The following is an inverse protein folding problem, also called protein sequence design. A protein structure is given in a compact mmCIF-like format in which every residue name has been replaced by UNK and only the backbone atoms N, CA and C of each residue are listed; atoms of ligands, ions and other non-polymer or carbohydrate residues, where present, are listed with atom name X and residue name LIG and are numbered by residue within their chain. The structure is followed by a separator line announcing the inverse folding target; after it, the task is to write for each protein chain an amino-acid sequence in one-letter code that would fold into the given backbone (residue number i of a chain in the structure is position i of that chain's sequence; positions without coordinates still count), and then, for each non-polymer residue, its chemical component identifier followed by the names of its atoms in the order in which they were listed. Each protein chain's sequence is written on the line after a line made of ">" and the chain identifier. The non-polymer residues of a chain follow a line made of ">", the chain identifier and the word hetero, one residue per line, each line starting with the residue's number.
data_IF_716514453371
#
_entry.id   IF_716514453371
#
_cell.length_a   1.000
_cell.length_b   1.000
_cell.length_c   1.000
_cell.angle_alpha   90.00
_cell.angle_beta   90.00
_cell.angle_gamma   90.00
#
_symmetry.space_group_name_H-M   'P 1'
#
loop_
_entity.id
_entity.type
_entity.pdbx_description
1 polymer ?
#
# COMPACT_ATOMS: atom_id res chain seq x y z
N UNK A 1 -34.79 -0.02 9.04
CA UNK A 1 -35.53 -1.05 7.54
C UNK A 1 -34.18 -1.41 7.05
N UNK A 2 -34.33 -2.73 6.78
CA UNK A 2 -32.68 -2.80 6.24
C UNK A 2 -32.26 -2.53 4.99
N UNK A 3 -31.15 -1.91 4.76
CA UNK A 3 -31.13 -1.66 3.55
C UNK A 3 -30.96 -2.70 2.26
N UNK A 4 -31.61 -2.74 1.85
CA UNK A 4 -31.33 -4.04 0.65
C UNK A 4 -30.01 -3.26 -0.08
N UNK A 5 -28.84 -4.00 -0.04
CA UNK A 5 -27.78 -4.53 -0.58
C UNK A 5 -27.95 -4.82 -2.13
N UNK A 6 -27.78 -3.38 -2.59
CA UNK A 6 -27.87 -3.73 -4.28
C UNK A 6 -26.79 -4.19 -4.64
N UNK A 7 -26.76 -4.86 -5.30
CA UNK A 7 -25.62 -5.51 -6.50
C UNK A 7 -25.21 -4.36 -7.46
N UNK A 8 -23.79 -3.88 -7.45
CA UNK A 8 -23.15 -2.28 -8.00
C UNK A 8 -23.57 -2.35 -9.66
N UNK A 9 -23.34 -3.66 -9.92
CA UNK A 9 -23.53 -4.06 -11.56
C UNK A 9 -23.18 -5.73 -11.60
N UNK A 10 -23.56 -5.93 -12.81
CA UNK A 10 -22.82 -7.50 -13.16
C UNK A 10 -21.22 -8.00 -13.91
N UNK A 11 -20.91 -8.86 -13.60
CA UNK A 11 -19.16 -9.35 -14.16
C UNK A 11 -19.16 -10.35 -14.58
N UNK A 12 -18.59 -10.65 -15.89
CA UNK A 12 -18.88 -11.69 -16.77
C UNK A 12 -17.26 -11.92 -16.77
N UNK A 13 -17.33 -13.35 -16.43
CA UNK A 13 -15.55 -14.08 -17.10
C UNK A 13 -15.88 -15.41 -17.44
N UNK A 14 -14.72 -15.99 -18.25
CA UNK A 14 -15.01 -17.15 -18.60
C UNK A 14 -14.58 -18.07 -18.20
N UNK A 15 -14.18 -17.91 -17.02
CA UNK A 15 -13.70 -19.14 -15.61
C UNK A 15 -13.86 -18.23 -14.55
N UNK A 16 -13.52 -18.94 -13.32
CA UNK A 16 -13.47 -18.23 -11.61
C UNK A 16 -12.15 -18.23 -11.73
N UNK A 17 -12.12 -17.03 -11.04
CA UNK A 17 -10.69 -16.03 -10.76
C UNK A 17 -10.31 -16.05 -9.34
N UNK A 18 -9.26 -16.61 -9.26
CA UNK A 18 -8.52 -16.50 -7.41
C UNK A 18 -7.94 -15.36 -7.31
N UNK A 19 -9.06 -14.61 -6.25
CA UNK A 19 -8.76 -13.18 -5.68
C UNK A 19 -7.79 -12.87 -4.34
N UNK A 20 -7.45 -12.08 -5.02
CA UNK A 20 -6.10 -11.98 -3.28
C UNK A 20 -5.87 -10.61 -3.08
N UNK A 21 -6.57 -10.42 -1.96
CA UNK A 21 -6.36 -8.80 -1.38
C UNK A 21 -5.40 -8.94 -0.31
N UNK A 22 -4.07 -8.31 -0.35
CA UNK A 22 -3.07 -7.57 0.87
C UNK A 22 -3.03 -6.70 1.13
N UNK A 23 -3.89 -6.42 2.38
CA UNK A 23 -3.44 -5.29 3.44
C UNK A 23 -2.19 -4.95 4.04
N UNK A 24 -2.08 -4.09 4.76
CA UNK A 24 -1.32 -3.70 5.92
C UNK A 24 -0.79 -2.11 5.86
N UNK A 25 -0.31 -1.94 6.96
CA UNK A 25 0.07 -0.59 7.28
C UNK A 25 1.20 -0.24 6.24
N UNK A 26 0.34 1.11 6.20
CA UNK A 26 1.25 2.13 5.47
C UNK A 26 2.78 1.75 5.55
N UNK A 27 3.71 1.61 4.51
CA UNK A 27 5.04 1.13 4.27
C UNK A 27 5.20 -0.44 4.57
N UNK A 28 4.50 -1.17 4.54
CA UNK A 28 4.35 -2.46 4.94
C UNK A 28 5.14 -3.05 4.02
N UNK A 29 5.19 -2.88 2.68
CA UNK A 29 5.44 -3.47 1.48
C UNK A 29 5.02 -4.19 0.77
N UNK A 30 3.60 -3.77 0.42
CA UNK A 30 2.28 -4.83 0.08
C UNK A 30 2.72 -4.49 -1.78
N UNK A 31 3.56 -3.54 -2.15
CA UNK A 31 3.15 -3.44 -3.93
C UNK A 31 4.49 -4.29 -3.98
N UNK A 32 5.47 -4.41 -3.07
CA UNK A 32 6.36 -5.66 -3.79
C UNK A 32 6.29 -6.43 -3.54
N UNK A 33 5.07 -7.00 -2.44
CA UNK A 33 4.89 -8.45 -2.06
C UNK A 33 3.98 -8.71 -3.21
N UNK A 34 3.15 -7.86 -3.70
CA UNK A 34 1.97 -8.24 -5.26
C UNK A 34 3.27 -8.42 -6.18
N UNK A 35 3.94 -7.55 -6.25
CA UNK A 35 5.25 -8.33 -7.34
C UNK A 35 5.85 -9.31 -7.37
N UNK A 36 5.69 -9.63 -6.21
CA UNK A 36 6.60 -10.96 -5.79
C UNK A 36 5.32 -12.13 -6.05
N UNK A 37 3.91 -12.13 -5.50
CA UNK A 37 3.55 -13.38 -5.68
C UNK A 37 3.22 -12.99 -7.93
N UNK A 38 3.11 -11.91 -8.13
CA UNK A 38 2.90 -11.92 -9.69
C UNK A 38 3.91 -12.62 -10.47
N UNK A 39 5.48 -12.47 -9.74
CA UNK A 39 6.19 -13.52 -10.76
C UNK A 39 6.16 -14.30 -10.39
N UNK A 40 5.37 -15.09 -9.42
CA UNK A 40 5.54 -16.76 -8.94
C UNK A 40 4.30 -17.24 -9.92
N UNK A 41 2.89 -16.92 -10.00
CA UNK A 41 1.98 -16.95 -10.22
C UNK A 41 2.33 -16.86 -12.14
N UNK A 42 2.60 -16.01 -12.59
CA UNK A 42 3.41 -15.92 -14.26
C UNK A 42 4.59 -17.25 -14.11
N UNK A 43 5.47 -17.24 -13.22
CA UNK A 43 6.31 -18.57 -13.59
C UNK A 43 5.60 -20.21 -13.42
N UNK A 44 4.50 -20.09 -12.63
CA UNK A 44 3.55 -21.00 -12.64
C UNK A 44 2.85 -20.95 -13.98
N UNK A 45 2.77 -20.23 -14.76
CA UNK A 45 2.11 -20.24 -16.01
C UNK A 45 0.34 -19.32 -15.76
N UNK A 46 0.24 -18.76 -14.73
CA UNK A 46 -1.11 -18.29 -14.88
C UNK A 46 -0.80 -16.62 -15.34
N UNK A 47 -2.03 -16.31 -15.66
CA UNK A 47 -2.46 -14.88 -16.05
C UNK A 47 -2.80 -14.51 -14.90
N UNK A 48 -2.16 -12.74 -14.58
CA UNK A 48 -2.50 -12.06 -13.39
C UNK A 48 -2.72 -10.85 -13.81
N UNK A 49 -3.76 -10.26 -13.14
CA UNK A 49 -4.45 -9.20 -13.57
C UNK A 49 -4.07 -8.54 -11.64
N UNK A 50 -4.00 -6.95 -11.77
CA UNK A 50 -3.86 -6.46 -10.54
C UNK A 50 -4.98 -5.33 -10.46
N UNK A 51 -5.20 -4.85 -9.55
CA UNK A 51 -6.38 -3.18 -8.96
C UNK A 51 -5.38 -2.69 -7.82
N UNK A 52 -4.88 -1.66 -8.16
CA UNK A 52 -4.37 -1.23 -7.02
C UNK A 52 -4.67 0.10 -6.74
N UNK A 53 -5.08 0.68 -5.20
CA UNK A 53 -5.61 1.99 -4.96
C UNK A 53 -4.76 2.46 -4.14
N UNK A 54 -5.19 4.09 -4.23
CA UNK A 54 -5.01 5.29 -3.19
C UNK A 54 -5.94 6.15 -3.30
N UNK A 55 -5.39 7.15 -2.73
CA UNK A 55 -6.29 8.01 -2.32
C UNK A 55 -6.73 9.68 -3.16
N UNK A 56 -5.24 8.85 -4.19
CA UNK A 56 -5.09 10.23 -5.09
C UNK A 56 -5.27 9.23 -6.35
N UNK A 57 -4.79 10.25 -7.43
CA UNK A 57 -4.43 9.72 -8.96
C UNK A 57 -3.05 9.52 -9.20
N UNK A 58 -2.11 9.26 -9.95
CA UNK A 58 -0.60 9.33 -10.28
C UNK A 58 0.22 8.24 -9.12
N UNK A 59 -0.52 6.89 -9.28
CA UNK A 59 0.48 6.07 -8.04
C UNK A 59 1.83 5.74 -7.98
N UNK A 60 3.08 6.15 -7.60
CA UNK A 60 4.34 4.83 -7.58
C UNK A 60 3.39 3.68 -7.60
N UNK A 61 2.58 3.14 -7.02
CA UNK A 61 2.62 2.13 -6.99
C UNK A 61 1.91 1.11 -8.43
N UNK A 62 0.78 1.78 -9.16
CA UNK A 62 0.67 1.49 -10.72
C UNK A 62 1.62 1.49 -11.36
N UNK A 63 2.70 2.25 -11.16
CA UNK A 63 3.54 2.61 -12.27
C UNK A 63 4.72 1.04 -11.53
N UNK A 64 4.68 1.11 -10.84
CA UNK A 64 6.03 0.05 -10.21
C UNK A 64 5.29 -1.53 -10.52
N UNK A 65 3.26 -1.56 -10.84
CA UNK A 65 3.26 -2.97 -10.98
C UNK A 65 3.49 -2.87 -12.75
N UNK A 66 3.10 -1.87 -13.28
CA UNK A 66 2.96 -1.51 -14.99
C UNK A 66 4.14 -1.97 -15.54
N UNK A 67 5.20 -2.38 -14.94
CA UNK A 67 7.02 -2.78 -14.90
C UNK A 67 6.69 -4.37 -15.18
N UNK A 68 5.49 -4.90 -14.27
CA UNK A 68 5.44 -6.62 -14.88
C UNK A 68 4.83 -7.18 -16.21
N UNK A 69 4.22 -6.35 -17.11
CA UNK A 69 3.80 -6.03 -18.32
C UNK A 69 2.12 -7.02 -17.86
N UNK A 70 1.62 -6.85 -16.98
CA UNK A 70 0.49 -7.38 -16.66
C UNK A 70 -0.76 -6.32 -16.71
N UNK A 71 -2.28 -6.59 -16.89
CA UNK A 71 -3.50 -6.06 -16.43
C UNK A 71 -3.13 -5.09 -15.38
N UNK A 72 -3.46 -3.61 -15.60
CA UNK A 72 -3.44 -3.07 -14.04
C UNK A 72 -4.40 -1.78 -14.15
N UNK A 73 -5.24 -2.23 -13.52
CA UNK A 73 -6.35 -1.09 -12.97
C UNK A 73 -6.36 -0.24 -11.58
N UNK A 74 -6.81 0.96 -11.73
CA UNK A 74 -6.52 2.05 -10.26
C UNK A 74 -7.98 2.26 -9.88
N UNK A 75 -8.08 2.24 -8.69
CA UNK A 75 -9.32 3.35 -8.30
C UNK A 75 -8.41 3.87 -7.08
N UNK A 76 -8.89 5.49 -7.82
CA UNK A 76 -8.25 6.97 -7.26
C UNK A 76 -9.39 7.39 -5.95
N UNK A 77 -9.29 8.20 -5.50
CA UNK A 77 -9.88 9.40 -4.80
C UNK A 77 -10.93 8.67 -4.04
N UNK A 78 -10.58 7.24 -3.08
CA UNK A 78 -11.08 6.89 -1.91
C UNK A 78 -10.19 5.64 -1.75
N UNK A 79 -10.60 5.17 -0.68
CA UNK A 79 -10.06 3.23 -0.22
C UNK A 79 -11.06 2.69 -0.95
N UNK A 80 -11.08 1.43 -1.57
CA UNK A 80 -12.33 0.40 -1.78
C UNK A 80 -13.13 0.29 -1.04
N UNK A 81 -12.80 0.50 0.52
CA UNK A 81 -14.29 0.18 1.13
C UNK A 81 -15.72 0.98 0.87
N UNK A 82 -14.82 2.39 0.42
CA UNK A 82 -15.71 3.56 -0.12
C UNK A 82 -15.72 3.87 -1.22
N UNK A 83 -15.32 3.17 -1.76
CA UNK A 83 -15.31 3.60 -3.40
C UNK A 83 -15.94 1.53 -4.02
N UNK A 84 -16.36 0.85 -3.65
CA UNK A 84 -16.64 -0.75 -3.68
C UNK A 84 -16.70 -0.39 -5.16
N UNK A 85 -18.15 0.13 -5.63
CA UNK A 85 -17.96 0.47 -7.31
C UNK A 85 -17.06 0.44 -8.37
N UNK A 86 -16.35 1.58 -8.01
CA UNK A 86 -14.84 1.75 -9.19
C UNK A 86 -13.96 0.61 -8.53
N UNK A 87 -14.02 -0.31 -7.52
CA UNK A 87 -13.39 -1.43 -7.53
C UNK A 87 -13.81 -2.54 -8.43
N UNK A 88 -15.10 -2.59 -8.37
CA UNK A 88 -15.77 -3.24 -9.44
C UNK A 88 -15.65 -3.06 -10.83
N UNK A 89 -15.51 -1.62 -11.21
CA UNK A 89 -15.41 -1.22 -12.35
C UNK A 89 -13.60 -1.22 -12.97
N UNK A 90 -12.66 -1.17 -11.61
CA UNK A 90 -11.41 -1.87 -11.71
C UNK A 90 -11.10 -3.24 -12.46
N UNK A 91 -11.99 -3.77 -12.02
CA UNK A 91 -11.85 -4.98 -11.79
C UNK A 91 -12.45 -5.77 -12.90
N UNK A 92 -13.51 -5.12 -13.33
CA UNK A 92 -14.40 -5.23 -14.87
C UNK A 92 -12.62 -5.26 -16.19
N UNK A 93 -12.48 -4.22 -15.92
CA UNK A 93 -11.22 -3.87 -16.86
C UNK A 93 -10.16 -4.83 -16.81
N UNK A 94 -9.96 -5.60 -15.67
CA UNK A 94 -8.88 -6.66 -15.93
C UNK A 94 -9.12 -7.73 -16.39
N UNK A 95 -10.52 -8.14 -15.95
CA UNK A 95 -11.11 -9.33 -16.14
C UNK A 95 -11.38 -9.72 -17.32
N UNK A 96 -11.36 -8.20 -18.39
CA UNK A 96 -11.32 -8.37 -19.63
C UNK A 96 -10.05 -8.73 -20.50
N UNK A 97 -8.75 -9.27 -19.90
CA UNK A 97 -7.76 -10.25 -19.70
C UNK A 97 -8.24 -11.38 -19.22
N UNK A 98 -8.93 -11.72 -19.15
CA UNK A 98 -8.97 -12.73 -18.34
C UNK A 98 -8.22 -14.00 -17.24
N UNK A 99 -7.75 -13.15 -17.23
CA UNK A 99 -6.72 -13.75 -15.57
C UNK A 99 -7.36 -14.45 -14.93
N UNK A 100 -6.43 -15.69 -14.50
CA UNK A 100 -6.54 -16.83 -13.28
C UNK A 100 -6.95 -16.14 -12.27
N UNK A 101 -5.96 -15.38 -11.74
CA UNK A 101 -5.67 -14.42 -10.38
C UNK A 101 -5.52 -12.64 -10.66
N UNK A 102 -6.88 -12.47 -9.47
CA UNK A 102 -6.73 -11.18 -9.80
C UNK A 102 -5.92 -10.52 -8.21
N UNK A 103 -4.90 -10.14 -8.09
CA UNK A 103 -4.27 -9.44 -6.97
C UNK A 103 -4.67 -7.91 -6.60
N UNK A 104 -5.24 -7.20 -5.33
CA UNK A 104 -5.74 -6.59 -4.79
C UNK A 104 -5.52 -5.92 -3.91
N UNK A 105 -4.74 -4.31 -4.51
CA UNK A 105 -3.77 -3.44 -3.62
C UNK A 105 -4.72 -2.69 -2.90
N UNK A 106 -5.29 -3.00 -1.35
CA UNK A 106 -6.58 -1.90 -0.56
C UNK A 106 -4.89 -0.73 -0.22
N UNK A 107 -5.48 0.76 -0.28
CA UNK A 107 -4.75 1.65 0.63
C UNK A 107 -3.86 1.16 1.99
N UNK A 108 -3.27 1.79 2.49
CA UNK A 108 -2.34 1.22 3.91
C UNK A 108 -3.02 1.51 5.12
N UNK A 109 -3.71 2.67 5.30
CA UNK A 109 -4.45 2.82 5.88
C UNK A 109 -6.03 1.80 6.07
N UNK A 110 -6.38 1.45 5.22
CA UNK A 110 -7.91 0.96 4.64
C UNK A 110 -7.69 -0.30 6.09
N UNK A 111 -8.99 -0.19 6.82
CA UNK A 111 -9.74 -1.29 8.08
C UNK A 111 -11.15 -1.44 7.74
N UNK A 112 -11.09 -2.48 8.61
CA UNK A 112 -12.65 -3.08 7.92
C UNK A 112 -13.09 -3.74 6.54
N UNK A 113 -11.42 -3.91 5.79
CA UNK A 113 -11.87 -4.95 4.39
C UNK A 113 -12.38 -5.71 4.13
N UNK A 114 -11.91 -6.88 5.85
CA UNK A 114 -13.17 -8.05 5.67
C UNK A 114 -14.56 -7.90 5.54
N UNK A 115 -15.26 -6.71 6.42
CA UNK A 115 -16.53 -6.60 6.45
C UNK A 115 -17.08 -5.91 5.07
N UNK A 116 -16.29 -5.04 4.60
CA UNK A 116 -16.67 -3.91 3.53
C UNK A 116 -16.40 -4.25 2.15
N UNK A 117 -15.19 -4.92 2.14
CA UNK A 117 -14.70 -6.01 0.18
C UNK A 117 -15.00 -7.02 0.25
N UNK A 118 -14.14 -7.76 1.22
CA UNK A 118 -14.28 -9.65 1.16
C UNK A 118 -15.68 -9.80 0.89
N UNK A 119 -16.16 -10.03 2.21
CA UNK A 119 -17.42 -10.45 2.17
C UNK A 119 -18.53 -9.46 1.28
N UNK A 120 -18.51 -8.57 1.04
CA UNK A 120 -19.08 -8.20 -0.37
C UNK A 120 -19.15 -8.09 -1.18
N UNK A 121 -17.59 -8.87 -1.92
CA UNK A 121 -17.39 -9.40 -3.30
C UNK A 121 -18.00 -10.98 -3.17
N UNK A 122 -17.51 -11.62 -2.11
CA UNK A 122 -18.43 -12.99 -1.72
C UNK A 122 -19.54 -13.44 -2.26
N UNK A 123 -20.63 -12.21 -1.36
CA UNK A 123 -21.86 -11.95 -1.41
C UNK A 123 -22.46 -11.86 -2.88
N UNK A 124 -21.97 -10.75 -3.53
CA UNK A 124 -22.24 -10.47 -5.06
C UNK A 124 -21.83 -10.96 -6.46
N UNK A 125 -20.83 -12.07 -5.75
CA UNK A 125 -19.78 -12.43 -6.90
C UNK A 125 -19.01 -13.50 -6.32
N UNK A 126 -19.40 -14.34 -5.66
CA UNK A 126 -18.49 -15.78 -5.37
C UNK A 126 -19.39 -16.71 -5.97
N UNK A 127 -20.08 -16.54 -7.24
CA UNK A 127 -20.22 -17.88 -8.56
C UNK A 127 -19.31 -17.69 -9.65
N UNK A 128 -18.43 -16.28 -9.35
CA UNK A 128 -16.80 -16.42 -10.40
C UNK A 128 -15.57 -15.98 -9.09
N UNK A 129 -15.58 -15.60 -8.39
CA UNK A 129 -15.00 -15.01 -7.43
C UNK A 129 -14.44 -15.90 -6.56
N UNK A 130 -13.45 -16.61 -6.12
CA UNK A 130 -12.56 -17.81 -4.99
C UNK A 130 -11.65 -16.78 -4.30
N UNK A 131 -11.84 -16.18 -3.22
CA UNK A 131 -11.09 -15.27 -2.35
C UNK A 131 -10.27 -15.95 -1.42
N UNK A 132 -9.14 -15.74 -1.83
CA UNK A 132 -7.97 -16.05 -0.94
C UNK A 132 -8.52 -15.18 0.49
N UNK A 133 -7.29 -16.45 1.60
CA UNK A 133 -7.38 -15.80 3.37
C UNK A 133 -6.71 -13.88 2.96
N UNK A 134 -7.52 -13.28 3.67
CA UNK A 134 -6.88 -12.00 3.63
C UNK A 134 -5.51 -11.68 4.36
N UNK A 135 -4.45 -11.50 3.71
CA UNK A 135 -3.41 -10.93 4.65
C UNK A 135 -3.02 -9.65 5.03
N UNK A 136 -2.67 -9.49 6.01
CA UNK A 136 -1.90 -7.69 6.51
C UNK A 136 -0.63 -8.21 6.55
N UNK A 137 0.21 -7.44 5.80
CA UNK A 137 1.33 -7.44 5.69
C UNK A 137 2.12 -6.53 7.18
N UNK A 138 2.94 -6.65 8.19
CA UNK A 138 3.27 -5.79 9.25
C UNK A 138 4.96 -5.81 8.78
N UNK A 139 5.68 -4.17 8.79
CA UNK A 139 6.56 -4.12 8.66
C UNK A 139 7.29 -4.26 10.64
N UNK A 140 8.68 -4.65 10.66
CA UNK A 140 9.72 -5.21 11.88
C UNK A 140 9.90 -3.71 12.79
N UNK A 141 9.67 -2.38 11.97
CA UNK A 141 9.43 -1.53 12.52
C UNK A 141 8.44 -1.35 13.40
N UNK A 142 7.48 -1.58 12.98
CA UNK A 142 6.03 -0.71 13.69
C UNK A 142 6.22 -2.22 14.27
N UNK A 143 6.60 -3.19 14.17
CA UNK A 143 6.07 -4.37 15.41
C UNK A 143 7.09 -3.63 16.82
N UNK A 144 8.36 -3.33 16.81
CA UNK A 144 9.19 -3.18 17.44
C UNK A 144 8.46 -1.17 18.37
N UNK A 145 7.81 -0.77 17.38
CA UNK A 145 7.47 0.56 18.10
C UNK A 145 5.67 0.16 18.55
N UNK A 146 4.67 -0.28 17.90
CA UNK A 146 3.57 -0.10 18.19
C UNK A 146 3.12 -1.53 18.98
N UNK A 147 3.81 -2.99 18.95
CA UNK A 147 3.72 -3.87 19.39
C UNK A 147 4.86 -3.94 20.53
N UNK A 148 5.78 -4.33 20.76
CA UNK A 148 7.00 -4.20 21.62
C UNK A 148 7.36 -3.35 22.38
N UNK A 149 6.49 -2.05 21.94
CA UNK A 149 7.01 -0.65 22.47
C UNK A 149 8.57 -0.52 22.96
N UNK A 150 9.20 -0.82 21.43
CA UNK A 150 11.23 -0.73 22.24
C UNK A 150 11.52 0.51 21.93
N UNK A 151 11.34 0.95 21.01
CA UNK A 151 10.81 2.21 20.74
C UNK A 151 9.72 3.23 20.87
N UNK A 152 10.07 4.76 21.41
CA UNK A 152 9.12 5.36 21.51
C UNK A 152 8.30 5.92 20.00
N UNK A 153 6.72 5.68 19.93
CA UNK A 153 6.43 6.38 18.64
C UNK A 153 5.65 7.76 18.67
N UNK A 154 5.78 8.46 17.78
CA UNK A 154 5.31 9.52 17.15
C UNK A 154 4.23 9.63 16.98
N UNK A 155 3.23 8.28 16.31
CA UNK A 155 2.32 8.66 15.99
C UNK A 155 1.15 8.37 16.68
N UNK A 156 0.61 9.48 16.67
CA UNK A 156 -0.96 9.77 17.68
C UNK A 156 -1.65 7.95 17.74
N UNK A 157 -2.77 7.80 18.60
CA UNK A 157 -3.39 6.92 19.46
C UNK A 157 -4.19 6.30 18.25
N UNK A 158 -4.93 6.83 17.56
CA UNK A 158 -5.84 6.93 16.39
C UNK A 158 -5.13 6.32 15.23
N UNK A 159 -3.89 6.45 14.94
CA UNK A 159 -2.95 5.53 14.62
C UNK A 159 -2.63 4.47 14.43
N UNK A 160 -2.31 4.51 15.55
CA UNK A 160 -1.97 3.07 16.21
C UNK A 160 -3.09 2.51 16.44
N UNK A 161 -4.30 2.67 16.47
CA UNK A 161 -5.75 2.20 16.47
C UNK A 161 -5.74 1.64 14.90
N UNK A 162 -5.87 2.09 14.20
CA UNK A 162 -5.30 1.67 12.87
C UNK A 162 -4.83 0.38 12.63
N UNK A 163 -3.49 0.65 13.11
CA UNK A 163 -2.36 -0.63 12.77
C UNK A 163 -3.42 -1.85 13.79
N UNK A 164 -3.31 -1.77 14.94
CA UNK A 164 -4.51 -3.13 15.80
C UNK A 164 -5.39 -3.85 15.03
N UNK A 165 -6.40 -2.63 14.82
CA UNK A 165 -7.09 -3.07 13.78
C UNK A 165 -7.19 -4.11 12.45
N UNK A 166 -5.96 -3.56 11.63
CA UNK A 166 -5.71 -4.00 10.92
C UNK A 166 -5.63 -5.66 11.36
N UNK A 167 -4.32 -6.02 12.48
CA UNK A 167 -4.17 -6.80 12.93
C UNK A 167 -5.38 -8.14 13.06
N UNK A 168 -6.62 -7.61 13.83
CA UNK A 168 -7.81 -7.65 14.32
C UNK A 168 -8.18 -8.76 13.23
N UNK A 169 -8.50 -7.76 12.15
CA UNK A 169 -8.85 -8.38 11.07
C UNK A 169 -8.39 -9.51 9.81
N UNK A 170 -7.41 -9.65 9.76
CA UNK A 170 -6.33 -10.37 9.02
C UNK A 170 -6.80 -11.89 9.10
N UNK A 171 -7.06 -12.74 8.23
CA UNK A 171 -6.88 -13.97 8.25
C UNK A 171 -5.35 -15.01 8.66
N UNK A 172 -4.80 -13.90 7.29
CA UNK A 172 -3.16 -14.19 7.93
C UNK A 172 -2.31 -13.12 8.19
N UNK A 173 -1.45 -13.22 9.08
CA UNK A 173 -0.27 -12.23 9.92
C UNK A 173 0.54 -12.49 8.83
N UNK A 174 1.50 -11.28 7.87
CA UNK A 174 2.76 -11.82 7.51
C UNK A 174 3.84 -10.45 7.62
N UNK A 175 4.74 -10.90 9.07
CA UNK A 175 5.75 -10.40 9.21
C UNK A 175 6.53 -10.21 7.96
N UNK A 176 6.85 -8.91 7.18
CA UNK A 176 7.39 -8.59 5.75
C UNK A 176 8.75 -8.22 6.42
N UNK A 177 9.73 -8.10 5.16
CA UNK A 177 10.92 -7.56 5.30
C UNK A 177 12.12 -8.32 6.33
N UNK A 178 11.35 -9.71 6.51
CA UNK A 178 12.49 -10.37 7.40
C UNK A 178 13.98 -10.17 7.33
N UNK A 179 14.30 -9.89 6.24
CA UNK A 179 15.79 -9.89 5.48
C UNK A 179 16.75 -8.71 5.92
N UNK A 180 15.97 -7.80 7.10
CA UNK A 180 16.20 -7.03 7.71
C UNK A 180 16.39 -7.15 9.21
N UNK A 181 16.60 -8.64 9.29
CA UNK A 181 16.26 -9.11 11.09
C UNK A 181 17.28 -10.26 11.13
N UNK A 182 17.36 -10.53 11.95
CA UNK A 182 18.45 -11.91 12.88
C UNK A 182 17.21 -13.16 12.45
N UNK A 183 17.58 -13.86 12.24
CA UNK A 183 16.32 -15.53 13.29
C UNK A 183 15.71 -15.05 14.00
N UNK A 184 16.66 -14.56 15.41
CA UNK A 184 16.11 -14.82 16.80
C UNK A 184 15.33 -14.02 16.50
N UNK A 185 15.37 -12.52 16.24
CA UNK A 185 14.60 -11.04 16.40
C UNK A 185 13.37 -11.52 15.33
N UNK A 186 13.45 -12.38 14.38
CA UNK A 186 12.29 -13.00 13.53
C UNK A 186 11.39 -13.60 14.67
N UNK A 187 11.81 -14.48 14.89
CA UNK A 187 11.27 -15.11 15.75
C UNK A 187 10.70 -14.86 17.07
N UNK A 188 11.47 -13.85 17.53
CA UNK A 188 10.93 -13.50 18.67
C UNK A 188 9.63 -12.20 18.38
N UNK A 189 9.85 -11.58 17.16
CA UNK A 189 8.70 -11.10 16.53
C UNK A 189 7.23 -11.52 16.16
N UNK A 190 7.89 -12.68 15.35
CA UNK A 190 6.81 -13.58 15.31
C UNK A 190 5.80 -14.04 16.46
N UNK A 191 6.45 -14.52 17.68
CA UNK A 191 5.89 -14.63 19.12
C UNK A 191 5.56 -13.55 19.34
N UNK A 192 5.76 -12.16 19.62
CA UNK A 192 5.12 -11.20 19.81
C UNK A 192 2.96 -10.57 18.80
N UNK A 193 3.48 -11.04 18.25
CA UNK A 193 2.41 -11.28 16.66
C UNK A 193 1.36 -12.14 17.55
N UNK A 194 1.70 -13.24 17.36
CA UNK A 194 1.37 -14.64 18.05
C UNK A 194 0.46 -14.61 19.28
N UNK A 195 0.89 -13.56 20.07
CA UNK A 195 0.72 -13.45 22.25
C UNK A 195 -0.50 -12.03 21.69
N UNK A 196 -0.33 -11.24 20.67
CA UNK A 196 -1.29 -10.24 20.13
C UNK A 196 -2.26 -10.81 19.80
N UNK A 197 -2.39 -11.87 18.62
CA UNK A 197 -3.25 -12.55 18.27
C UNK A 197 -3.25 -13.94 17.64
N UNK A 198 -3.37 -14.68 18.87
CA UNK A 198 -3.47 -16.02 19.23
C UNK A 198 -4.14 -17.16 17.78
N UNK A 199 -4.80 -17.21 17.43
CA UNK A 199 -5.58 -17.84 16.60
C UNK A 199 -5.45 -17.61 15.24
N UNK A 200 -4.14 -16.82 14.76
CA UNK A 200 -3.78 -16.45 13.28
C UNK A 200 -2.58 -17.04 12.94
N UNK A 201 -2.06 -17.40 11.83
CA UNK A 201 -0.98 -17.90 11.20
C UNK A 201 -0.29 -16.63 10.93
N UNK A 202 0.87 -16.81 11.74
CA UNK A 202 1.92 -15.78 11.32
C UNK A 202 3.24 -15.95 10.36
N UNK A 203 3.22 -15.58 9.42
CA UNK A 203 4.27 -16.11 8.63
C UNK A 203 5.24 -14.85 8.16
N UNK A 204 6.84 -15.37 8.08
CA UNK A 204 7.95 -14.58 7.92
C UNK A 204 8.29 -14.52 6.64
N UNK A 205 8.09 -13.52 6.00
CA UNK A 205 8.74 -12.88 4.54
C UNK A 205 9.16 -11.76 3.62
N UNK A 206 10.25 -12.85 3.27
CA UNK A 206 10.57 -11.30 2.17
C UNK A 206 10.67 -11.02 0.73
N UNK A 207 9.73 -10.31 0.74
CA UNK A 207 9.03 -9.79 -0.62
C UNK A 207 10.01 -9.39 -1.33
N UNK A 208 10.90 -9.19 -0.86
CA UNK A 208 12.11 -8.27 -1.80
C UNK A 208 13.20 -9.21 -2.22
N UNK A 209 13.48 -10.61 -1.47
CA UNK A 209 14.56 -11.75 -1.64
C UNK A 209 13.71 -12.89 -2.41
N UNK A 210 12.37 -13.17 -1.68
CA UNK A 210 11.43 -14.21 -1.83
C UNK A 210 11.23 -14.85 -1.00
N UNK A 211 12.36 -14.59 -0.01
CA UNK A 211 12.14 -15.36 0.91
C UNK A 211 10.21 -16.10 1.71
N UNK A 212 10.24 -17.22 1.98
CA UNK A 212 8.83 -17.44 2.70
C UNK A 212 7.61 -17.16 1.47
N UNK A 213 7.96 -16.48 0.43
CA UNK A 213 6.48 -16.28 -0.71
C UNK A 213 6.17 -17.39 -0.88
N UNK A 214 6.84 -18.27 -1.30
CA UNK A 214 6.22 -19.79 -2.15
C UNK A 214 5.14 -20.46 -0.70
N UNK A 215 5.72 -20.54 0.44
CA UNK A 215 4.58 -20.46 1.73
C UNK A 215 3.13 -19.83 1.77
N UNK A 216 3.78 -18.34 1.39
CA UNK A 216 2.65 -17.84 1.38
C UNK A 216 1.42 -17.73 0.58
N UNK A 217 2.11 -17.87 -0.59
CA UNK A 217 1.14 -18.01 -2.26
C UNK A 217 0.53 -19.46 -1.93
N UNK A 218 1.31 -20.64 -1.39
CA UNK A 218 0.30 -22.11 -0.75
C UNK A 218 -0.81 -21.65 -0.41
N UNK A 219 -0.70 -21.38 1.20
CA UNK A 219 -2.04 -20.79 1.92
C UNK A 219 -3.05 -19.93 0.84
N UNK A 220 -2.63 -18.69 0.25
CA UNK A 220 -3.19 -17.97 -0.31
C UNK A 220 -3.93 -18.62 -1.55
N UNK A 221 -3.29 -20.22 -2.00
CA UNK A 221 -3.68 -20.76 -3.63
C UNK A 221 -4.92 -21.73 -2.56
N UNK A 222 -5.33 -22.27 -1.17
CA UNK A 222 -5.65 -23.38 -0.97
C UNK A 222 -7.01 -22.35 -0.63
N UNK A 223 -8.32 -23.82 0.11
CA UNK A 223 -9.45 -23.08 -0.19
C UNK A 223 -9.65 -23.08 1.44
N UNK A 224 -8.84 -22.28 2.01
CA UNK A 224 -9.39 -21.71 3.47
C UNK A 224 -10.30 -20.45 2.95
N UNK A 225 -10.49 -20.49 4.04
CA UNK A 225 -12.01 -18.80 4.51
C UNK A 225 -11.28 -17.70 4.26
N UNK A 226 -12.06 -16.90 3.62
CA UNK A 226 -11.50 -15.40 3.12
C UNK A 226 -12.32 -14.54 4.29
N UNK A 227 -11.98 -13.48 4.57
CA UNK A 227 -12.60 -12.44 4.94
C UNK A 227 -13.02 -12.74 6.81
N UNK A 228 -12.53 -13.67 7.63
CA UNK A 228 -13.29 -14.67 8.29
C UNK A 228 -13.41 -13.60 9.75
N UNK A 229 -12.29 -12.51 9.72
CA UNK A 229 -12.95 -11.86 11.06
C UNK A 229 -13.53 -10.18 10.90
N UNK A 230 -14.59 -10.04 11.29
CA UNK A 230 -15.73 -8.86 10.79
C UNK A 230 -14.96 -8.31 12.30
N UNK A 231 -14.90 -6.82 12.51
CA UNK A 231 -14.51 -5.89 13.47
C UNK A 231 -16.11 -5.30 13.87
N UNK A 232 -16.58 -6.31 14.66
CA UNK A 232 -18.09 -5.94 15.67
C UNK A 232 -17.64 -4.64 16.12
N UNK A 233 -16.89 -4.27 16.81
CA UNK A 233 -16.33 -3.05 17.65
C UNK A 233 -15.51 -2.15 16.74
N UNK A 234 -15.99 -1.86 15.65
CA UNK A 234 -14.72 -0.65 15.26
C UNK A 234 -15.47 0.47 15.16
N UNK A 235 -14.97 1.66 15.63
CA UNK A 235 -14.72 2.61 16.10
C UNK A 235 -14.35 3.95 14.82
N UNK A 236 -15.48 3.96 14.15
CA UNK A 236 -15.36 4.45 12.81
C UNK A 236 -15.14 5.83 13.03
N UNK A 237 -14.96 6.90 14.30
CA UNK A 237 -14.38 8.03 14.54
C UNK A 237 -13.13 8.19 15.01
N UNK A 238 -12.59 7.44 15.69
CA UNK A 238 -11.29 7.04 15.84
C UNK A 238 -10.49 6.30 14.43
N UNK A 239 -11.07 5.71 13.69
CA UNK A 239 -10.42 5.45 12.54
C UNK A 239 -10.37 6.31 11.72
N UNK A 240 -11.42 7.42 11.28
CA UNK A 240 -11.32 8.46 10.43
C UNK A 240 -10.49 9.49 10.79
N UNK A 241 -10.44 9.91 12.27
CA UNK A 241 -9.48 10.56 13.16
C UNK A 241 -8.24 9.85 12.75
N UNK A 242 -7.48 9.31 12.59
CA UNK A 242 -6.15 8.17 12.35
C UNK A 242 -6.15 8.30 10.94
N UNK A 243 -7.21 8.43 10.18
CA UNK A 243 -6.95 8.51 8.70
C UNK A 243 -6.47 10.26 8.51
N UNK A 244 -7.18 10.99 9.28
CA UNK A 244 -6.95 12.43 8.49
C UNK A 244 -5.68 13.13 9.52
N UNK A 245 -5.29 12.22 10.31
CA UNK A 245 -4.20 12.91 11.23
C UNK A 245 -2.85 13.10 9.79
N UNK A 246 -3.27 11.97 9.10
CA UNK A 246 -1.85 12.33 8.62
C UNK A 246 -2.19 13.14 7.17
N UNK A 247 -1.09 14.18 6.88
CA UNK A 247 -1.22 14.80 5.54
C UNK A 247 -0.70 13.53 4.50
N UNK A 248 -1.49 13.77 3.52
CA UNK A 248 -1.65 13.22 1.77
C UNK A 248 -1.00 13.52 1.28
N UNK A 249 0.22 13.31 0.77
CA UNK A 249 0.56 14.61 -0.89
C UNK A 249 0.86 13.90 -2.02
N UNK A 250 -0.13 14.03 -2.84
CA UNK A 250 0.66 13.45 -3.95
C UNK A 250 1.26 14.54 -5.36
N UNK A 251 2.59 14.68 -5.95
CA UNK A 251 2.91 15.34 -6.52
C UNK A 251 3.25 14.97 -7.76
N UNK A 252 3.23 15.72 -8.79
CA UNK A 252 3.68 15.30 -10.20
C UNK A 252 5.18 16.50 -10.58
N UNK A 253 5.89 16.14 -10.96
CA UNK A 253 6.88 17.21 -11.53
C UNK A 253 7.73 16.67 -12.70
N UNK A 254 8.03 17.49 -13.41
CA UNK A 254 8.95 17.71 -14.76
C UNK A 254 10.20 18.89 -14.42
N UNK A 255 10.98 17.75 -14.28
CA UNK A 255 12.68 18.31 -14.30
C UNK A 255 13.59 18.02 -15.67
N UNK A 256 13.96 19.59 -15.65
CA UNK A 256 14.86 19.55 -16.95
C UNK A 256 16.35 20.07 -17.05
N UNK A 257 17.21 19.35 -17.07
CA UNK A 257 18.36 19.75 -16.56
C UNK A 257 19.44 20.66 -17.96
N UNK A 258 19.84 21.75 -18.01
CA UNK A 258 20.70 22.60 -19.09
C UNK A 258 22.06 22.64 -19.68
N UNK A 259 22.58 21.57 -19.93
CA UNK A 259 22.32 20.39 -20.99
C UNK A 259 21.89 19.05 -20.19
N UNK A 260 21.94 18.84 -18.72
CA UNK A 260 21.58 17.45 -18.31
C UNK A 260 21.90 17.74 -16.68
N UNK A 261 21.22 16.81 -15.74
CA UNK A 261 21.40 16.65 -14.33
C UNK A 261 21.61 15.34 -14.13
N UNK A 262 22.02 15.09 -12.43
CA UNK A 262 22.44 13.98 -12.28
C UNK A 262 21.26 13.22 -11.47
N UNK A 263 20.46 12.81 -12.07
CA UNK A 263 18.84 12.46 -11.28
C UNK A 263 19.09 11.69 -9.92
N UNK A 264 20.63 10.15 -9.07
CA UNK A 264 20.74 10.29 -8.57
C UNK A 264 20.99 10.75 -7.61
N UNK A 265 21.64 12.13 -7.43
CA UNK A 265 22.27 12.95 -6.85
C UNK A 265 20.84 13.56 -6.02
N UNK A 266 20.01 14.40 -7.11
CA UNK A 266 18.57 15.05 -7.59
C UNK A 266 17.99 14.18 -6.12
N UNK A 267 17.55 12.50 -6.47
CA UNK A 267 17.18 11.56 -5.80
C UNK A 267 17.43 11.83 -3.87
N UNK A 268 19.10 11.01 -4.03
CA UNK A 268 19.60 11.50 -2.82
C UNK A 268 18.95 12.75 -1.95
N UNK A 269 19.65 14.27 -2.61
CA UNK A 269 19.17 15.11 -2.02
C UNK A 269 17.86 15.55 -1.30
N UNK A 270 16.80 15.26 -2.50
CA UNK A 270 15.48 15.79 -1.92
C UNK A 270 15.15 14.44 -0.76
N UNK A 271 15.91 13.09 -0.56
CA UNK A 271 15.51 12.48 0.18
C UNK A 271 16.00 13.40 1.49
N UNK A 272 17.09 13.69 1.78
CA UNK A 272 17.83 14.22 2.90
C UNK A 272 16.89 15.49 3.13
N UNK A 273 16.44 15.90 2.35
CA UNK A 273 15.79 17.38 2.82
C UNK A 273 14.35 17.21 3.11
N UNK A 274 13.39 16.46 2.39
CA UNK A 274 12.40 15.97 3.12
C UNK A 274 12.67 15.53 4.80
N UNK A 275 13.57 14.66 4.66
CA UNK A 275 14.01 13.89 6.05
C UNK A 275 14.18 15.30 6.78
N UNK A 276 14.81 15.78 6.26
CA UNK A 276 15.76 16.64 7.55
C UNK A 276 14.62 17.21 8.15
N UNK A 277 13.51 17.93 7.01
CA UNK A 277 12.41 19.15 7.38
C UNK A 277 10.96 18.17 8.14
N UNK A 278 11.04 17.01 8.12
CA UNK A 278 10.09 16.07 8.71
C UNK A 278 10.70 16.06 10.33
N UNK A 279 11.68 15.77 10.60
CA UNK A 279 12.45 16.00 11.37
C UNK A 279 12.52 17.16 12.89
N UNK A 280 12.70 18.24 11.95
CA UNK A 280 12.78 19.30 12.53
C UNK A 280 11.15 19.86 12.92
N UNK A 281 10.36 19.20 12.78
CA UNK A 281 9.23 19.19 13.17
C UNK A 281 8.48 18.30 14.02
N UNK A 282 9.37 17.33 14.29
CA UNK A 282 9.08 16.22 15.45
C UNK A 282 8.09 15.09 14.96
N UNK A 283 7.73 15.17 13.34
CA UNK A 283 6.84 14.39 13.24
C UNK A 283 7.40 12.99 12.08
N UNK A 284 6.32 12.12 12.14
CA UNK A 284 6.33 10.39 11.73
C UNK A 284 6.05 10.77 10.35
N UNK A 285 6.93 9.87 9.56
CA UNK A 285 6.67 9.45 8.18
C UNK A 285 5.81 8.03 8.30
N UNK A 286 4.68 8.48 8.16
CA UNK A 286 4.28 6.17 7.93
C UNK A 286 4.81 6.09 6.52
N UNK A 287 5.10 7.01 5.34
CA UNK A 287 5.43 6.32 4.36
C UNK A 287 5.60 7.47 3.29
N UNK A 288 6.96 7.76 2.57
CA UNK A 288 7.07 8.35 1.56
C UNK A 288 8.01 7.09 0.85
N UNK A 289 7.50 8.06 -0.30
CA UNK A 289 8.60 7.32 -1.66
C UNK A 289 8.13 8.38 -3.18
N UNK A 290 9.00 7.74 -4.28
CA UNK A 290 9.35 8.83 -5.15
C UNK A 290 9.40 7.93 -6.52
N UNK A 291 8.98 7.91 -7.71
CA UNK A 291 9.45 7.49 -8.87
C UNK A 291 9.91 8.49 -9.74
N UNK A 292 11.05 8.81 -10.24
CA UNK A 292 11.86 9.24 -11.21
C UNK A 292 11.95 8.31 -12.53
N UNK A 293 10.97 8.95 -13.72
CA UNK A 293 11.56 7.94 -14.69
C UNK A 293 12.10 8.89 -16.03
N UNK A 294 12.60 8.44 -16.92
CA UNK A 294 13.28 8.94 -17.84
C UNK A 294 12.89 8.15 -19.32
N UNK A 295 13.57 8.25 -20.25
CA UNK A 295 13.90 7.62 -21.67
C UNK A 295 14.65 6.61 -21.42
N UNK A 296 15.77 6.69 -20.47
CA UNK A 296 16.84 6.13 -20.21
C UNK A 296 16.99 5.06 -19.03
N UNK A 297 15.73 5.33 -18.29
CA UNK A 297 15.26 4.15 -17.05
C UNK A 297 14.44 4.74 -16.17
N UNK A 298 14.56 4.23 -15.29
CA UNK A 298 14.14 4.97 -13.84
C UNK A 298 14.58 4.95 -12.39
N UNK A 299 14.58 5.36 -11.48
CA UNK A 299 14.56 5.25 -9.74
C UNK A 299 13.83 5.83 -8.88
N UNK A 300 13.83 4.75 -8.14
CA UNK A 300 12.93 4.32 -6.80
C UNK A 300 12.95 5.15 -5.86
N UNK A 301 12.87 5.48 -4.77
CA UNK A 301 13.24 5.67 -3.53
C UNK A 301 12.16 5.81 -2.70
N UNK A 302 12.28 5.04 -1.30
CA UNK A 302 11.50 4.61 -0.29
C UNK A 302 11.75 5.12 0.93
N UNK A 303 10.89 5.81 2.08
CA UNK A 303 11.67 6.00 2.84
C UNK A 303 10.17 5.63 4.02
N UNK A 304 10.51 4.66 5.32
CA UNK A 304 9.09 4.42 6.26
C UNK A 304 9.37 4.67 7.41
N UNK A 305 10.38 5.30 7.98
CA UNK A 305 10.48 6.46 8.92
C UNK A 305 11.62 7.58 8.50
N UNK A 306 11.73 8.94 9.48
CA UNK A 306 12.50 9.63 9.55
C UNK A 306 13.70 9.52 9.90
N UNK A 307 13.68 8.34 11.02
CA UNK A 307 15.23 8.42 11.24
C UNK A 307 15.95 7.40 10.61
N UNK A 308 15.48 6.47 9.51
CA UNK A 308 16.13 5.45 8.68
C UNK A 308 16.83 5.92 7.40
N UNK A 309 17.80 5.23 7.05
CA UNK A 309 18.62 5.50 5.72
C UNK A 309 17.08 5.27 4.64
N UNK A 310 17.15 6.19 3.22
CA UNK A 310 16.09 5.68 2.09
C UNK A 310 16.97 4.88 1.43
N UNK A 311 16.15 3.79 0.87
CA UNK A 311 16.54 2.87 0.23
C UNK A 311 16.04 3.20 -1.19
N UNK A 312 17.48 2.78 -2.64
CA UNK A 312 16.93 3.46 -3.95
C UNK A 312 17.17 2.04 -4.47
N UNK A 313 16.43 2.29 -5.65
CA UNK A 313 16.11 0.87 -6.20
C UNK A 313 15.89 1.07 -7.56
N UNK A 314 16.78 0.42 -8.94
CA UNK A 314 17.14 1.59 -10.36
C UNK A 314 18.49 1.97 -10.61
N UNK A 315 18.52 2.04 -11.15
CA UNK A 315 19.70 3.11 -11.97
C UNK A 315 19.29 4.42 -12.62
N UNK A 316 19.65 5.64 -12.62
CA UNK A 316 19.27 6.57 -13.34
C UNK A 316 20.28 7.94 -13.23
N UNK A 317 21.13 8.70 -13.95
CA UNK A 317 22.33 8.99 -13.64
C UNK A 317 22.03 10.23 -14.64
N UNK A 318 23.29 10.61 -15.49
CA UNK A 318 22.60 11.66 -16.04
C UNK A 318 21.64 11.71 -17.02
N UNK A 319 20.46 12.53 -17.07
CA UNK A 319 19.10 12.95 -18.14
C UNK A 319 19.29 14.54 -18.10
N UNK A 320 18.46 14.28 -19.64
CA UNK A 320 18.33 15.95 -19.96
C UNK A 320 16.89 15.95 -19.48
N UNK A 321 15.97 15.28 -19.46
CA UNK A 321 14.67 15.08 -18.16
C UNK A 321 14.61 14.29 -17.61
N UNK A 322 13.46 14.78 -16.22
CA UNK A 322 13.30 13.19 -15.65
C UNK A 322 11.86 13.96 -15.51
N UNK A 323 10.89 12.71 -15.56
CA UNK A 323 9.67 12.86 -14.79
C UNK A 323 9.30 12.23 -12.82
N UNK A 324 9.15 13.34 -12.30
CA UNK A 324 8.82 12.79 -10.50
C UNK A 324 7.90 12.76 -10.51
N UNK A 325 7.19 11.53 -10.02
CA UNK A 325 5.61 11.21 -9.13
C UNK A 325 6.37 11.21 -8.11
N UNK A 326 5.67 11.59 -6.73
CA UNK A 326 5.89 11.71 -5.11
C UNK A 326 4.65 11.41 -4.35
N UNK A 327 4.88 10.33 -3.45
CA UNK A 327 3.59 10.10 -2.63
C UNK A 327 4.25 9.88 -0.76
N UNK A 328 3.51 10.74 -0.36
CA UNK A 328 3.94 10.78 1.06
C UNK A 328 2.86 10.86 2.27
N UNK A 329 2.98 10.38 2.87
CA UNK A 329 1.83 10.33 4.28
C UNK A 329 2.67 10.19 5.26
N UNK A 330 2.59 11.22 5.78
CA UNK A 330 3.26 12.03 6.82
C UNK A 330 2.14 12.65 8.30
N UNK A 331 2.80 12.20 9.44
CA UNK A 331 2.12 13.39 10.23
C UNK A 331 2.22 14.53 10.71
N UNK A 332 1.97 15.16 9.72
CA UNK A 332 1.97 16.68 9.31
C UNK A 332 0.41 17.04 8.46
N UNK A 333 -0.15 18.05 9.23
CA UNK A 333 -0.91 18.88 8.34
C UNK A 333 -0.61 18.98 6.72
N UNK A 334 -1.90 18.54 5.96
CA UNK A 334 -1.51 19.22 4.39
C UNK A 334 -1.01 20.29 3.69
N UNK A 335 -1.17 21.56 4.62
CA UNK A 335 -0.45 22.61 4.26
C UNK A 335 0.93 22.68 4.73
N UNK A 336 1.20 22.21 5.71
CA UNK A 336 2.79 21.85 6.27
C UNK A 336 3.48 20.64 5.19
N UNK A 337 2.51 20.16 4.82
CA UNK A 337 3.65 18.32 4.17
C UNK A 337 3.75 19.23 2.68
N UNK A 338 2.65 19.85 1.98
CA UNK A 338 2.75 20.75 0.51
C UNK A 338 3.88 21.92 0.88
N UNK A 339 3.96 22.52 1.63
CA UNK A 339 4.99 23.46 1.79
C UNK A 339 6.51 23.05 1.55
N UNK A 340 6.56 22.47 2.91
CA UNK A 340 8.00 21.29 2.92
C UNK A 340 8.68 20.36 1.23
N UNK A 341 6.94 19.75 0.80
CA UNK A 341 7.56 19.20 -0.36
C UNK A 341 7.89 20.01 -1.60
N UNK A 342 6.98 20.85 -2.00
CA UNK A 342 7.13 21.75 -2.55
C UNK A 342 8.70 22.47 -2.41
N UNK A 343 9.14 23.06 -1.63
CA UNK A 343 10.00 23.51 -0.88
C UNK A 343 11.47 22.75 -1.08
N UNK A 344 11.42 21.82 -0.84
CA UNK A 344 12.36 20.43 -1.27
C UNK A 344 12.52 20.24 -2.34
N UNK A 345 11.41 20.30 -3.60
CA UNK A 345 11.82 19.66 -4.31
C UNK A 345 12.30 21.09 -5.32
N UNK A 346 12.19 21.97 -5.19
CA UNK A 346 12.93 23.16 -6.10
C UNK A 346 13.87 23.75 -5.02
N UNK A 347 14.48 23.48 -4.25
CA UNK A 347 15.91 23.97 -3.85
C UNK A 347 16.54 22.44 -4.06
N UNK A 348 16.03 21.24 -4.11
CA UNK A 348 17.00 20.40 -4.90
C UNK A 348 17.80 19.87 -6.23
N UNK A 349 15.85 20.90 -7.19
CA UNK A 349 16.36 21.19 -8.21
C UNK A 349 17.58 22.10 -8.73
N UNK A 350 17.01 23.02 -8.13
CA UNK A 350 18.70 24.07 -8.19
C UNK A 350 19.59 24.33 -7.58
N UNK A 351 20.12 23.28 -6.78
CA UNK A 351 21.07 22.91 -6.41
C UNK A 351 21.87 21.32 -7.33
N UNK A 352 21.59 20.76 -8.13
CA UNK A 352 21.76 20.11 -9.05
C UNK A 352 21.74 20.69 -10.54
N UNK A 353 21.14 21.27 -11.04
CA UNK A 353 21.56 22.73 -11.75
C UNK A 353 20.37 22.12 -12.91
N UNK A 354 18.90 21.51 -12.50
CA UNK A 354 17.59 21.45 -13.10
C UNK A 354 17.00 22.33 -12.79
N UNK A 355 15.84 22.57 -13.64
CA UNK A 355 14.77 23.29 -13.78
C UNK A 355 13.52 22.66 -12.85
N UNK A 356 12.75 23.20 -11.94
CA UNK A 356 11.47 22.06 -11.55
C UNK A 356 10.34 22.82 -11.88
N UNK A 357 9.05 22.07 -13.04
CA UNK A 357 7.71 22.19 -13.46
C UNK A 357 6.80 21.60 -13.00
N UNK A 358 6.29 22.29 -11.39
CA UNK A 358 5.32 21.63 -10.92
C UNK A 358 3.88 21.32 -11.94
N UNK A 359 3.95 20.11 -12.21
CA UNK A 359 2.45 19.60 -13.22
C UNK A 359 0.90 19.39 -12.26
N UNK A 360 1.45 19.05 -11.18
CA UNK A 360 0.41 18.79 -9.98
C UNK A 360 0.80 19.02 -8.81
N UNK A 361 -0.41 18.84 -7.82
CA UNK A 361 0.46 18.76 -6.25
C UNK A 361 -1.01 18.90 -5.96
N UNK A 362 -1.10 17.67 -4.95
CA UNK A 362 -2.48 17.78 -4.51
C UNK A 362 -2.32 17.28 -2.62
N UNK A 363 -2.15 18.09 -1.62
CA UNK A 363 -2.04 17.91 -0.57
C UNK A 363 -3.53 18.07 0.50
N UNK A 364 -4.13 16.87 0.79
CA UNK A 364 -4.96 16.49 1.91
C UNK A 364 -5.35 15.62 3.00
N UNK A 365 -6.09 15.81 3.37
CA UNK A 365 -6.80 14.16 4.48
C UNK A 365 -7.95 13.64 4.09
N UNK A 366 -7.92 12.82 4.47
CA UNK A 366 -8.95 11.82 3.78
C UNK A 366 -10.05 11.97 4.33
N UNK A 367 -11.42 11.74 3.49
CA UNK A 367 -12.87 11.97 4.11
C UNK A 367 -12.77 10.90 5.11
N UNK A 368 -13.69 10.95 5.74
CA UNK A 368 -14.51 10.33 7.17
C UNK A 368 -15.32 8.82 5.92
N UNK A 369 -14.55 7.33 5.98
CA UNK A 369 -14.84 6.47 5.49
C UNK A 369 -16.54 6.22 5.93
N UNK A 370 -16.90 6.09 4.79
CA UNK A 370 -18.63 6.09 4.34
C UNK A 370 -18.73 4.73 3.47
N UNK A 371 -18.69 3.51 4.35
CA UNK A 371 -18.35 1.77 3.05
C UNK A 371 -20.15 1.87 3.09
N UNK A 372 -20.31 1.65 1.69
CA UNK A 372 -21.36 1.46 0.99
C UNK A 372 -21.83 0.04 1.54
N UNK A 373 -21.04 -0.70 1.71
CA UNK A 373 -21.39 -1.84 1.95
C UNK A 373 -20.67 -2.25 3.16
N UNK A 374 -21.38 -2.61 4.08
CA UNK A 374 -20.54 -3.27 5.42
C UNK A 374 -21.50 -4.60 5.90
N UNK A 375 -20.69 -5.60 5.90
CA UNK A 375 -21.77 -6.78 6.60
C UNK A 375 -21.46 -7.14 8.08
N UNK A 376 -22.02 -7.38 9.03
CA UNK A 376 -21.99 -7.62 10.21
C UNK A 376 -21.35 -9.06 10.59
N UNK A 377 -22.05 -9.72 9.50
CA UNK A 377 -21.27 -11.26 9.94
C UNK A 377 -20.65 -11.63 8.62
N UNK A 378 -19.46 -12.89 8.67
CA UNK A 378 -18.28 -13.00 7.52
C UNK A 378 -19.62 -14.15 6.24
N UNK A 379 -19.41 -14.04 5.24
CA UNK A 379 -20.08 -14.66 4.25
C UNK A 379 -19.23 -16.36 4.51
N UNK A 380 -19.99 -17.37 3.74
CA UNK A 380 -19.77 -18.74 3.71
C UNK A 380 -18.47 -18.37 2.55
N UNK A 381 -17.47 -19.19 2.86
CA UNK A 381 -16.52 -19.83 1.81
C UNK A 381 -17.06 -19.94 0.30
#
# INVERSE_FOLDING_TARGET
>A
MAVQLQKPKDLRTQKPVRVIFTGGFLGAGKTTALGALARRLLQQGLTVGLVTNDQAANLVDTAIVKELGVPVAEVAGGCFCCRFSDLVDATEQVLANNPDVLLGEPVGSCTDLAATVVNPLKLFYGDIFRLAPFSVLVDPQRVRELVLKEIPTRFPEEVAYIFRKQLEEADIIVLNKVDTLSPDEADRMVSALKELQPNKPVLKVSALRGDGVDEWLQMLMSDAPAGSHILRDLDYDTYAKGEAVLGWLNATVRLVGTPQFNARQFAEQLMDELRTAVNARNAEVAHLKFLLTSGTGSLRAHLTKADAAPTFIGELNEVEEATLVLNARVALSPEALGGITIQAILSTAQAVGAEAEVLNVQSFSPPYPRPPYRLSEPIGS
#
